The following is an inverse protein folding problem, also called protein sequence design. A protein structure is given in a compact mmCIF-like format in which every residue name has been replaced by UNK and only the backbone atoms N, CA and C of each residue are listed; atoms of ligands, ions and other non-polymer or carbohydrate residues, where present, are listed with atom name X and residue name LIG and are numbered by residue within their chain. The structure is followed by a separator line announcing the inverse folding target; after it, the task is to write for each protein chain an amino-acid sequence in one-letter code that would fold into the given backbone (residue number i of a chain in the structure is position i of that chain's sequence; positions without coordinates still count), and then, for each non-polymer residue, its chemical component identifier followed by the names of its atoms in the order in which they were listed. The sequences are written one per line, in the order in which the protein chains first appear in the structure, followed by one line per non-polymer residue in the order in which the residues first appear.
data_IF_243607266253
#
_entry.id   IF_243607266253
#
_cell.length_a   1.000
_cell.length_b   1.000
_cell.length_c   1.000
_cell.angle_alpha   90.00
_cell.angle_beta   90.00
_cell.angle_gamma   90.00
#
_symmetry.space_group_name_H-M   'P 1'
#
loop_
_entity.id
_entity.type
_entity.pdbx_description
1 polymer ?
#
# COMPACT_ATOMS: atom_id res chain seq x y z
N UNK A 1 13.66 -22.92 4.51
CA UNK A 1 13.63 -23.18 5.83
C UNK A 1 12.96 -21.95 6.36
N UNK A 2 11.71 -21.85 6.37
CA UNK A 2 10.70 -20.92 7.37
C UNK A 2 11.51 -21.27 8.42
N UNK A 3 12.39 -20.13 9.41
CA UNK A 3 12.45 -20.15 10.90
C UNK A 3 11.91 -19.16 10.98
N UNK A 4 10.77 -19.18 11.77
CA UNK A 4 9.74 -17.81 12.02
C UNK A 4 11.04 -16.48 12.41
N UNK A 5 10.95 -15.61 11.63
CA UNK A 5 11.25 -14.05 11.75
C UNK A 5 10.21 -13.83 11.30
N UNK A 6 9.55 -12.72 12.05
CA UNK A 6 8.59 -11.59 12.50
C UNK A 6 8.17 -10.87 10.69
N UNK A 7 8.69 -11.45 9.82
CA UNK A 7 8.82 -10.05 8.67
C UNK A 7 7.23 -10.53 8.03
N UNK A 8 6.97 -9.09 7.82
CA UNK A 8 5.26 -8.98 7.44
C UNK A 8 5.68 -8.20 6.20
N UNK A 9 5.37 -9.39 4.80
CA UNK A 9 4.67 -8.85 3.23
C UNK A 9 3.55 -7.78 3.47
N UNK A 10 4.25 -6.19 3.05
CA UNK A 10 3.14 -4.93 3.57
C UNK A 10 2.15 -4.81 2.05
N UNK A 11 2.76 -4.51 0.79
CA UNK A 11 2.27 -4.18 -0.42
C UNK A 11 1.82 -5.32 -1.34
N UNK A 12 2.60 -6.48 -1.30
CA UNK A 12 1.60 -7.61 -2.03
C UNK A 12 0.84 -8.67 -1.60
N UNK A 13 0.51 -8.39 0.56
CA UNK A 13 -0.61 -8.51 0.81
C UNK A 13 -2.23 -8.20 0.32
N UNK A 14 -2.14 -7.40 -0.21
CA UNK A 14 -3.12 -6.61 -0.92
C UNK A 14 -3.66 -7.80 -1.56
N UNK A 15 -2.69 -7.85 -3.01
CA UNK A 15 -2.69 -9.05 -3.92
C UNK A 15 -2.97 -10.59 -3.63
N UNK A 16 -2.29 -11.00 -2.23
CA UNK A 16 -2.85 -12.23 -1.73
C UNK A 16 -3.72 -12.39 -1.15
N UNK A 17 -4.48 -11.29 -0.45
CA UNK A 17 -5.43 -11.56 0.33
C UNK A 17 -6.67 -11.39 -0.67
N UNK A 18 -6.76 -10.51 -2.06
CA UNK A 18 -8.06 -10.02 -2.50
C UNK A 18 -8.25 -11.50 -3.76
N UNK A 19 -6.69 -12.30 -3.49
CA UNK A 19 -6.35 -13.20 -5.03
C UNK A 19 -7.32 -12.74 -6.18
N UNK A 20 -8.30 -13.37 -6.82
CA UNK A 20 -9.14 -13.12 -8.01
C UNK A 20 -9.11 -11.93 -8.59
N UNK A 21 -10.12 -10.82 -6.83
CA UNK A 21 -10.10 -9.83 -7.42
C UNK A 21 -9.41 -8.73 -7.17
N UNK A 22 -8.07 -8.88 -6.73
CA UNK A 22 -6.80 -7.62 -6.97
C UNK A 22 -6.99 -8.25 -8.61
N UNK A 23 -7.20 -6.62 -9.35
CA UNK A 23 -6.54 -5.89 -10.43
C UNK A 23 -5.57 -4.94 -10.37
N UNK A 24 -4.57 -4.73 -9.45
CA UNK A 24 -3.92 -3.58 -9.21
C UNK A 24 -2.25 -4.75 -9.34
N UNK A 25 -1.43 -4.82 -10.32
CA UNK A 25 -0.20 -5.46 -9.61
C UNK A 25 0.35 -4.47 -9.16
N UNK A 26 1.74 -4.72 -8.38
CA UNK A 26 2.77 -4.06 -7.34
C UNK A 26 4.03 -4.97 -8.35
N UNK A 27 4.93 -4.33 -8.93
CA UNK A 27 6.43 -4.68 -8.92
C UNK A 27 7.79 -4.36 -7.95
N UNK A 28 7.22 -4.09 -6.96
CA UNK A 28 7.98 -3.99 -5.59
C UNK A 28 7.43 -4.40 -4.69
N UNK A 29 8.50 -5.08 -3.70
CA UNK A 29 8.47 -6.06 -2.85
C UNK A 29 8.53 -5.17 -1.61
N UNK A 30 7.55 -5.13 -0.37
CA UNK A 30 8.05 -4.29 0.48
C UNK A 30 7.86 -5.59 2.19
N UNK A 31 8.91 -5.40 2.67
CA UNK A 31 8.99 -6.19 4.09
C UNK A 31 9.24 -5.33 5.06
N UNK A 32 8.46 -5.70 6.59
CA UNK A 32 8.73 -5.00 7.84
C UNK A 32 9.34 -6.25 8.30
N UNK A 33 10.80 -6.16 8.75
CA UNK A 33 11.76 -6.77 9.49
C UNK A 33 12.18 -6.46 10.98
N UNK A 34 12.04 -7.08 11.79
CA UNK A 34 12.69 -6.87 13.34
C UNK A 34 13.58 -5.93 13.11
N UNK A 35 14.00 -4.83 13.88
CA UNK A 35 15.40 -3.86 14.22
C UNK A 35 16.23 -5.46 14.30
N UNK A 36 17.73 -4.95 13.87
CA UNK A 36 18.73 -6.18 13.97
C UNK A 36 18.47 -6.97 13.03
N UNK A 37 17.34 -7.43 12.32
CA UNK A 37 17.76 -8.38 11.16
C UNK A 37 18.67 -8.30 10.19
N UNK A 38 19.46 -9.05 9.72
CA UNK A 38 20.22 -9.23 9.04
C UNK A 38 19.49 -10.03 7.38
N UNK A 39 18.98 -8.92 7.00
CA UNK A 39 18.51 -9.00 5.46
C UNK A 39 19.25 -9.71 4.45
N UNK A 40 20.63 -9.45 4.47
CA UNK A 40 22.19 -9.52 3.52
C UNK A 40 22.35 -11.35 3.74
N UNK A 41 22.22 -12.09 4.20
CA UNK A 41 22.59 -13.16 4.64
C UNK A 41 20.91 -14.17 4.19
N UNK A 42 20.34 -14.00 3.56
CA UNK A 42 18.81 -14.35 2.92
C UNK A 42 19.01 -14.04 1.04
N UNK A 43 20.30 -12.96 1.30
CA UNK A 43 20.16 -12.61 -0.57
C UNK A 43 21.43 -13.03 -1.21
N UNK A 44 22.00 -13.53 -0.40
CA UNK A 44 23.40 -14.03 -0.93
C UNK A 44 23.37 -15.31 -2.12
N UNK A 45 22.08 -15.86 -1.65
CA UNK A 45 21.47 -16.90 -2.73
C UNK A 45 20.67 -16.60 -3.63
N UNK A 46 20.69 -15.21 -4.27
CA UNK A 46 19.32 -14.75 -5.31
C UNK A 46 20.05 -15.52 -6.44
N UNK A 47 21.36 -15.80 -7.27
CA UNK A 47 21.53 -16.48 -8.51
C UNK A 47 20.84 -17.73 -8.06
N UNK A 48 20.29 -18.66 -7.09
CA UNK A 48 20.21 -20.04 -7.22
C UNK A 48 18.46 -19.71 -7.75
N UNK A 49 18.05 -18.51 -7.85
CA UNK A 49 16.99 -17.94 -7.78
C UNK A 49 16.23 -17.81 -9.55
N UNK A 50 17.69 -17.77 -10.35
CA UNK A 50 17.79 -16.92 -11.56
C UNK A 50 17.91 -15.49 -11.86
N UNK A 51 18.25 -14.90 -10.54
CA UNK A 51 18.87 -13.87 -10.94
C UNK A 51 20.20 -13.59 -11.08
N UNK A 52 20.42 -12.33 -11.79
CA UNK A 52 21.66 -12.28 -12.86
C UNK A 52 23.04 -11.87 -11.50
N UNK A 53 22.15 -10.40 -11.30
CA UNK A 53 23.08 -9.33 -10.23
C UNK A 53 22.14 -9.28 -9.36
N UNK A 54 22.67 -8.52 -8.05
CA UNK A 54 22.31 -8.06 -6.84
C UNK A 54 22.82 -6.25 -6.37
N UNK A 55 22.28 -5.41 -6.72
CA UNK A 55 22.84 -4.54 -6.36
C UNK A 55 21.64 -3.64 -5.03
N UNK A 56 22.68 -3.50 -3.77
CA UNK A 56 22.50 -2.80 -3.00
C UNK A 56 22.07 -1.66 -3.17
N UNK A 57 21.18 -0.71 -2.97
CA UNK A 57 20.68 0.85 -3.41
C UNK A 57 20.98 1.96 -2.10
N UNK A 58 21.73 2.10 -2.09
CA UNK A 58 22.22 2.85 -0.79
C UNK A 58 21.40 4.54 -1.30
N UNK A 59 20.38 4.31 -0.24
CA UNK A 59 19.15 5.78 -0.70
C UNK A 59 19.98 6.39 0.80
N UNK A 60 20.72 7.56 0.21
CA UNK A 60 21.36 8.63 1.06
C UNK A 60 20.29 8.88 1.84
N UNK A 61 20.18 8.83 3.34
CA UNK A 61 19.22 9.70 4.19
C UNK A 61 18.60 10.88 4.06
N UNK A 62 17.75 11.24 3.40
CA UNK A 62 17.57 12.36 3.07
C UNK A 62 16.26 12.78 4.35
N UNK A 63 16.78 13.45 5.03
CA UNK A 63 15.76 14.45 6.30
C UNK A 63 14.96 13.21 7.62
N UNK A 64 15.18 13.70 8.42
CA UNK A 64 14.76 13.64 9.93
C UNK A 64 13.68 12.59 10.58
N UNK A 65 13.78 10.94 9.94
CA UNK A 65 13.51 10.24 10.73
C UNK A 65 14.72 9.07 10.11
N UNK A 66 15.16 8.74 11.73
CA UNK A 66 15.86 7.63 12.19
C UNK A 66 15.94 6.17 11.65
N UNK A 67 14.63 5.68 10.80
CA UNK A 67 14.09 4.79 10.48
C UNK A 67 15.32 3.75 9.69
N UNK A 68 15.38 2.90 10.03
CA UNK A 68 16.87 2.18 9.13
C UNK A 68 16.04 1.40 8.18
N UNK A 69 16.37 1.41 7.09
CA UNK A 69 15.90 1.14 5.33
C UNK A 69 17.33 0.40 4.58
N UNK A 70 17.09 -0.72 3.82
CA UNK A 70 17.33 -1.00 3.20
C UNK A 70 16.77 -0.98 1.61
N UNK A 71 17.16 -1.26 0.59
CA UNK A 71 16.91 -1.11 -0.58
C UNK A 71 17.58 -2.09 -1.75
N UNK A 72 17.23 -2.80 -2.17
CA UNK A 72 17.49 -4.00 -2.57
C UNK A 72 17.31 -4.09 -4.55
N UNK A 73 17.59 -3.64 -5.66
CA UNK A 73 17.49 -4.50 -7.02
C UNK A 73 17.76 -5.80 -7.15
N UNK A 74 16.68 -6.41 -7.92
CA UNK A 74 17.32 -7.91 -8.21
C UNK A 74 17.07 -7.73 -9.53
N UNK A 75 18.35 -8.32 -10.56
CA UNK A 75 18.46 -8.16 -12.28
C UNK A 75 18.15 -9.06 -12.33
N UNK A 76 17.15 -9.44 -13.35
CA UNK A 76 16.94 -10.51 -14.28
C UNK A 76 16.95 -11.07 -15.59
N UNK A 77 17.28 -11.78 -16.77
CA UNK A 77 16.96 -11.36 -18.11
C UNK A 77 15.67 -11.71 -18.64
N UNK A 78 14.99 -10.74 -19.60
CA UNK A 78 14.11 -10.96 -20.13
C UNK A 78 13.81 -12.08 -21.23
N UNK A 79 13.66 -12.74 -21.06
CA UNK A 79 13.60 -14.16 -22.04
C UNK A 79 13.05 -14.17 -23.53
N UNK A 80 12.02 -13.18 -23.86
CA UNK A 80 11.61 -12.76 -25.09
C UNK A 80 11.95 -11.80 -25.73
N UNK A 81 12.51 -11.00 -25.52
CA UNK A 81 13.31 -9.97 -26.72
C UNK A 81 14.21 -10.33 -27.10
N UNK A 82 14.53 -10.28 -28.53
CA UNK A 82 15.71 -10.48 -29.32
C UNK A 82 16.74 -9.30 -28.95
N UNK A 83 16.43 -8.56 -28.04
CA UNK A 83 17.65 -7.79 -27.41
C UNK A 83 18.19 -8.59 -26.06
N UNK A 84 19.70 -9.39 -26.76
CA UNK A 84 20.38 -10.27 -25.55
C UNK A 84 20.80 -9.71 -24.55
N UNK A 85 20.32 -7.55 -24.48
CA UNK A 85 20.70 -6.76 -23.22
C UNK A 85 19.80 -6.53 -22.30
N UNK A 86 18.71 -6.71 -22.97
CA UNK A 86 17.49 -6.60 -22.00
C UNK A 86 17.34 -7.28 -20.98
N UNK A 87 17.75 -6.34 -19.48
CA UNK A 87 17.35 -6.38 -18.60
C UNK A 87 16.57 -5.82 -17.73
N UNK A 88 15.80 -6.21 -16.87
CA UNK A 88 14.61 -5.70 -15.85
C UNK A 88 15.21 -6.01 -14.41
N UNK A 89 14.90 -5.56 -13.26
CA UNK A 89 14.63 -5.65 -11.99
C UNK A 89 13.34 -5.70 -11.15
N UNK A 90 13.39 -6.61 -10.04
CA UNK A 90 12.49 -6.15 -8.91
C UNK A 90 13.02 -5.71 -8.00
N UNK A 91 12.54 -4.83 -7.30
CA UNK A 91 12.89 -3.84 -6.30
C UNK A 91 12.33 -4.67 -4.66
N UNK A 92 13.03 -4.93 -3.98
CA UNK A 92 13.15 -5.07 -2.39
C UNK A 92 13.38 -4.08 -1.54
N UNK A 93 12.26 -3.56 -0.88
CA UNK A 93 12.24 -2.40 0.37
C UNK A 93 11.52 -3.26 1.22
N UNK A 94 12.95 -3.18 2.51
CA UNK A 94 13.07 -3.53 3.42
C UNK A 94 12.78 -2.54 4.74
N UNK A 95 12.13 -2.30 5.98
CA UNK A 95 11.71 -1.17 6.59
C UNK A 95 12.19 -2.11 8.11
N UNK A 96 13.15 -1.43 9.01
CA UNK A 96 13.38 -1.86 9.47
C UNK A 96 12.92 -1.85 11.23
N UNK A 97 11.50 -1.77 12.03
CA UNK A 97 10.92 -1.36 12.50
C UNK A 97 10.02 -2.12 12.93
N UNK A 98 9.40 -2.03 14.17
CA UNK A 98 8.55 -3.04 15.17
C UNK A 98 7.08 -3.35 14.15
N UNK A 99 6.28 -4.34 14.02
CA UNK A 99 5.49 -4.58 13.48
C UNK A 99 4.33 -3.86 14.14
N UNK A 100 3.85 -2.60 13.67
CA UNK A 100 3.05 -1.70 13.74
C UNK A 100 1.27 -2.67 13.20
N UNK A 101 0.69 -3.85 12.80
CA UNK A 101 -0.28 -3.89 13.10
C UNK A 101 -0.74 -4.72 13.59
N UNK A 102 -2.18 -5.08 14.10
CA UNK A 102 -2.46 -5.47 15.05
C UNK A 102 -2.86 -7.19 15.19
N UNK A 103 -3.58 -7.43 13.73
CA UNK A 103 -3.46 -8.85 13.17
C UNK A 103 -2.66 -9.02 12.47
N UNK A 104 -1.69 -10.34 12.14
CA UNK A 104 -0.92 -11.09 11.48
C UNK A 104 -2.17 -12.11 10.76
N UNK A 105 -1.74 -12.70 9.51
CA UNK A 105 -2.22 -14.26 9.11
C UNK A 105 -0.96 -14.66 8.62
N UNK A 106 -0.99 -16.74 8.21
CA UNK A 106 -0.16 -16.81 7.30
C UNK A 106 -0.74 -17.10 6.15
N UNK A 107 -0.57 -16.63 5.03
CA UNK A 107 -1.25 -17.20 3.44
C UNK A 107 -0.12 -17.27 2.51
N UNK A 108 -1.06 -18.49 2.04
CA UNK A 108 -0.18 -19.38 0.89
C UNK A 108 0.42 -18.21 -0.18
N UNK A 109 1.59 -17.77 -0.59
CA UNK A 109 2.02 -17.86 -1.91
C UNK A 109 1.06 -18.24 -3.17
N UNK A 110 0.00 -17.72 -3.60
CA UNK A 110 -0.90 -18.17 -4.78
C UNK A 110 -1.28 -17.14 -5.47
N UNK A 111 -0.83 -16.52 -6.43
CA UNK A 111 -1.47 -15.81 -6.69
C UNK A 111 -1.89 -16.11 -8.76
N UNK A 112 -3.19 -15.26 -9.00
CA UNK A 112 -3.24 -16.25 -10.27
C UNK A 112 -2.61 -15.62 -11.53
N UNK A 113 -1.89 -14.25 -11.46
CA UNK A 113 -0.87 -14.07 -12.50
C UNK A 113 0.43 -14.77 -12.61
N UNK A 114 0.86 -15.58 -11.48
CA UNK A 114 2.32 -16.55 -11.67
C UNK A 114 1.78 -17.85 -11.20
N UNK A 115 2.88 -18.76 -12.19
CA UNK A 115 2.06 -20.02 -12.16
C UNK A 115 3.88 -20.50 -11.41
N UNK A 116 2.82 -20.87 -10.00
CA UNK A 116 3.72 -21.85 -9.03
C UNK A 116 4.51 -23.33 -9.56
N UNK A 117 5.13 -23.58 -9.31
CA UNK A 117 5.85 -25.10 -8.94
C UNK A 117 6.31 -25.42 -7.96
N UNK A 118 5.43 -26.62 -7.15
CA UNK A 118 6.12 -27.50 -5.96
C UNK A 118 4.87 -26.69 -5.03
N UNK A 119 5.53 -27.01 -3.57
CA UNK A 119 4.32 -26.35 -2.70
C UNK A 119 4.47 -24.71 -2.25
N UNK A 120 3.02 -24.83 -2.38
CA UNK A 120 2.82 -22.75 -1.98
C UNK A 120 4.14 -22.54 -0.94
N UNK A 121 4.98 -21.37 -0.72
CA UNK A 121 5.58 -21.19 0.34
C UNK A 121 4.36 -20.05 1.21
N UNK A 122 4.22 -20.18 2.51
CA UNK A 122 3.67 -19.68 3.19
C UNK A 122 4.69 -17.93 3.70
N UNK A 123 3.94 -17.42 3.74
CA UNK A 123 4.09 -15.54 4.21
C UNK A 123 3.22 -14.99 5.01
N UNK A 124 3.91 -14.61 6.19
CA UNK A 124 3.04 -13.80 7.00
C UNK A 124 2.63 -11.90 6.62
N UNK A 125 1.19 -11.94 6.71
CA UNK A 125 0.77 -10.79 6.15
C UNK A 125 -0.21 -10.13 6.71
N UNK A 126 -0.30 -8.88 7.40
CA UNK A 126 -1.49 -7.97 8.04
C UNK A 126 -2.70 -8.41 7.50
N UNK A 127 -3.63 -8.58 8.58
CA UNK A 127 -5.16 -8.64 8.22
C UNK A 127 -5.82 -8.03 7.11
N UNK A 128 -6.70 -8.08 6.56
CA UNK A 128 -7.33 -7.03 5.37
C UNK A 128 -7.82 -5.92 6.23
N UNK A 129 -8.22 -5.88 7.19
CA UNK A 129 -8.70 -4.75 8.02
C UNK A 129 -7.73 -3.71 9.16
N UNK A 130 -6.41 -4.55 8.79
CA UNK A 130 -4.95 -3.87 9.32
C UNK A 130 -4.49 -2.95 7.86
N UNK A 131 -4.80 -3.42 7.13
CA UNK A 131 -4.18 -2.96 5.58
C UNK A 131 -4.96 -1.66 5.59
N UNK A 132 -6.37 -1.43 5.67
CA UNK A 132 -7.13 -0.88 5.34
C UNK A 132 -6.70 0.50 6.60
N UNK A 133 -6.49 -0.08 7.91
CA UNK A 133 -5.85 1.69 8.38
C UNK A 133 -4.67 2.18 7.61
N UNK A 134 -3.78 1.02 7.24
CA UNK A 134 -2.65 1.66 6.72
C UNK A 134 -2.88 2.65 5.50
N UNK A 135 -3.93 1.54 4.44
CA UNK A 135 -4.28 2.57 3.02
C UNK A 135 -5.10 4.07 3.89
N UNK A 136 -5.77 4.12 4.84
CA UNK A 136 -6.22 5.14 5.30
C UNK A 136 -5.69 6.50 5.35
N UNK A 137 -4.77 6.06 6.27
CA UNK A 137 -3.53 7.10 7.01
C UNK A 137 -2.42 7.40 5.11
N UNK A 138 -2.39 6.35 4.63
CA UNK A 138 -1.57 7.13 3.22
C UNK A 138 -2.36 7.63 2.23
N UNK A 139 -3.78 7.74 1.96
CA UNK A 139 -4.50 8.64 1.83
C UNK A 139 -5.01 9.92 2.23
N UNK A 140 -4.25 10.39 3.03
CA UNK A 140 -4.54 11.77 3.65
C UNK A 140 -2.96 12.83 3.76
N UNK A 141 -2.79 13.63 1.68
CA UNK A 141 -2.10 14.00 1.72
C UNK A 141 -1.44 14.95 1.92
N UNK A 142 -2.41 15.71 2.77
CA UNK A 142 -1.96 17.07 3.38
C UNK A 142 -1.31 16.88 5.05
N UNK A 143 -1.29 15.85 5.30
CA UNK A 143 -1.62 14.74 6.59
C UNK A 143 -0.07 13.66 6.48
N UNK A 144 -0.66 12.81 7.12
CA UNK A 144 0.49 11.33 7.24
C UNK A 144 0.48 10.86 5.96
N UNK A 145 -0.39 11.16 4.73
CA UNK A 145 -0.38 10.10 3.47
C UNK A 145 0.86 10.29 2.47
N UNK A 146 0.66 10.16 1.24
CA UNK A 146 1.79 10.19 0.57
C UNK A 146 1.51 11.83 -0.23
N UNK A 147 2.40 12.67 0.23
CA UNK A 147 2.29 14.11 0.09
C UNK A 147 2.41 14.18 -2.03
N UNK A 148 1.61 15.05 -2.53
CA UNK A 148 1.71 15.75 -3.92
C UNK A 148 2.87 15.50 -4.63
N UNK A 149 3.73 16.32 -3.72
CA UNK A 149 4.70 16.27 -4.37
C UNK A 149 6.33 15.54 -3.29
N UNK A 150 7.15 15.27 -3.95
CA UNK A 150 8.61 14.59 -3.25
C UNK A 150 9.90 14.93 -4.07
N UNK A 151 10.71 15.60 -3.49
CA UNK A 151 11.57 15.99 -4.10
C UNK A 151 11.40 16.47 -6.04
N UNK A 152 10.46 17.55 -5.67
CA UNK A 152 10.09 17.95 -6.52
C UNK A 152 9.20 17.14 -8.06
N UNK A 153 9.02 15.61 -7.48
CA UNK A 153 8.39 14.84 -8.26
C UNK A 153 7.38 14.31 -7.80
N UNK A 154 6.16 14.83 -9.05
CA UNK A 154 4.26 14.44 -8.68
C UNK A 154 4.39 12.92 -8.12
N UNK A 155 3.67 12.57 -6.95
CA UNK A 155 3.46 11.55 -6.74
C UNK A 155 1.72 11.47 -6.39
N UNK A 156 1.21 11.96 -7.29
CA UNK A 156 -0.50 11.78 -7.58
C UNK A 156 -0.60 10.46 -7.95
N UNK A 157 0.36 9.59 -8.57
CA UNK A 157 0.13 8.11 -8.74
C UNK A 157 -0.18 7.41 -7.95
N UNK A 158 0.57 7.84 -7.10
CA UNK A 158 0.89 6.77 -5.52
C UNK A 158 -0.44 7.12 -4.81
N UNK A 159 -0.69 8.69 -4.90
CA UNK A 159 -1.89 8.37 -4.19
C UNK A 159 -3.62 8.11 -4.83
N UNK A 160 -3.65 8.00 -5.83
CA UNK A 160 -4.24 7.22 -6.49
C UNK A 160 -4.27 5.37 -6.36
N UNK A 161 -3.36 5.25 -6.50
CA UNK A 161 -3.00 3.75 -5.89
C UNK A 161 -3.55 3.57 -4.76
N UNK A 162 -3.47 4.08 -3.25
CA UNK A 162 -4.02 4.28 -2.15
C UNK A 162 -5.31 4.50 -1.92
N UNK A 163 -5.95 5.63 -2.55
CA UNK A 163 -7.56 5.53 -2.92
C UNK A 163 -8.48 4.31 -3.91
N UNK A 164 -7.48 3.43 -4.54
CA UNK A 164 -7.81 2.30 -5.63
C UNK A 164 -7.64 1.29 -4.54
N UNK A 165 -7.10 0.96 -3.42
CA UNK A 165 -6.24 0.21 -2.49
C UNK A 165 -7.88 0.00 -1.54
N UNK A 166 -7.99 1.38 -1.32
CA UNK A 166 -9.10 1.84 0.26
C UNK A 166 -10.44 1.35 -0.66
N UNK A 167 -10.55 1.46 -1.96
CA UNK A 167 -12.10 0.86 -2.76
C UNK A 167 -12.23 -0.53 -2.40
N UNK A 168 -10.96 -1.11 -3.00
CA UNK A 168 -11.27 -2.90 -3.03
C UNK A 168 -11.23 -3.37 -1.46
N UNK A 169 -10.36 -3.18 -0.18
CA UNK A 169 -10.34 -3.15 1.04
C UNK A 169 -11.82 -2.61 1.71
N UNK A 170 -12.51 -1.83 1.21
CA UNK A 170 -14.28 -1.91 1.80
C UNK A 170 -14.95 -2.96 1.45
N UNK A 171 -14.43 -3.71 0.37
CA UNK A 171 -15.62 -4.60 0.23
C UNK A 171 -15.43 -5.85 0.73
N UNK A 172 -14.36 -6.07 1.56
CA UNK A 172 -13.53 -7.30 1.94
C UNK A 172 -13.18 -6.99 3.75
N UNK A 173 -13.58 -6.06 3.84
CA UNK A 173 -13.15 -5.91 5.37
C UNK A 173 -14.73 -5.92 6.02
N UNK A 174 -15.02 -6.63 7.52
CA UNK A 174 -15.93 -6.50 8.30
C UNK A 174 -15.79 -6.12 9.85
N UNK A 175 -14.85 -5.82 9.81
CA UNK A 175 -14.50 -5.49 11.50
C UNK A 175 -13.63 -4.04 11.66
N UNK A 176 -14.36 -2.69 11.22
CA UNK A 176 -13.86 -1.40 11.57
C UNK A 176 -13.32 -1.22 13.08
N UNK A 177 -13.16 -2.00 14.17
CA UNK A 177 -12.61 -1.88 15.52
C UNK A 177 -10.98 -2.26 14.89
N UNK A 178 -10.63 -3.33 14.20
CA UNK A 178 -9.47 -3.60 14.06
C UNK A 178 -8.74 -2.38 12.96
N UNK A 179 -9.67 -2.00 12.09
CA UNK A 179 -9.00 -1.28 10.87
C UNK A 179 -8.84 0.61 11.95
N UNK A 180 -9.87 0.61 12.96
CA UNK A 180 -9.47 1.90 13.97
C UNK A 180 -7.87 1.36 14.54
N UNK A 181 -7.81 0.11 15.02
CA UNK A 181 -6.48 0.44 15.93
C UNK A 181 -5.62 0.44 14.81
N UNK A 182 -5.36 -0.13 13.93
CA UNK A 182 -4.40 0.10 12.75
C UNK A 182 -4.33 1.46 12.79
N UNK A 183 -5.31 2.38 11.98
CA UNK A 183 -5.43 3.51 11.93
C UNK A 183 -4.40 4.51 12.91
N UNK A 184 -5.09 4.37 14.05
CA UNK A 184 -4.82 5.24 15.05
C UNK A 184 -3.22 4.74 15.44
N UNK A 185 -2.83 3.67 15.23
CA UNK A 185 -1.42 3.36 15.57
C UNK A 185 -0.70 3.70 14.42
N UNK A 186 -0.60 3.58 13.54
CA UNK A 186 -0.08 4.09 12.22
C UNK A 186 0.11 5.93 12.16
N UNK A 187 -1.20 6.10 12.04
CA UNK A 187 -1.43 7.83 12.16
C UNK A 187 -0.11 8.27 13.00
N UNK A 188 -0.31 8.28 14.48
CA UNK A 188 0.18 8.85 15.62
C UNK A 188 1.48 8.81 15.01
N UNK A 189 2.72 7.44 14.18
CA UNK A 189 3.91 7.45 14.37
C UNK A 189 4.07 8.13 13.33
N UNK A 190 3.42 8.55 11.88
CA UNK A 190 3.35 8.99 10.76
C UNK A 190 3.40 10.40 10.87
N UNK A 191 2.24 10.75 11.89
CA UNK A 191 2.50 12.68 12.28
C UNK A 191 3.45 13.01 13.05
N UNK A 192 4.13 12.26 14.09
CA UNK A 192 5.28 12.26 14.86
C UNK A 192 6.56 12.81 13.84
N UNK A 193 6.88 12.04 12.82
CA UNK A 193 8.03 11.84 11.68
C UNK A 193 7.78 13.12 10.95
N UNK A 194 6.24 14.02 10.88
CA UNK A 194 5.96 14.98 10.33
C UNK A 194 6.05 16.35 10.82
N UNK A 195 5.94 16.03 12.40
CA UNK A 195 6.40 17.31 12.70
C UNK A 195 4.66 18.37 12.83
N UNK A 196 4.07 17.42 12.66
CA UNK A 196 2.40 18.12 12.14
C UNK A 196 1.37 17.85 14.03
N UNK A 197 2.23 17.44 14.86
CA UNK A 197 1.28 17.51 16.06
C UNK A 197 1.36 15.78 16.15
N UNK A 198 -0.09 15.66 17.16
CA UNK A 198 -0.64 14.28 17.49
C UNK A 198 -2.30 14.25 17.42
N UNK A 199 -3.03 15.27 16.79
CA UNK A 199 -4.03 15.15 16.51
C UNK A 199 -4.74 14.35 14.82
N UNK A 200 -4.81 13.29 15.52
CA UNK A 200 -5.44 12.38 14.97
C UNK A 200 -7.10 12.78 14.09
N UNK A 201 -7.43 13.99 14.38
CA UNK A 201 -8.68 14.45 13.49
C UNK A 201 -8.37 15.02 12.49
N UNK A 202 -6.68 15.68 12.64
CA UNK A 202 -6.55 16.47 11.80
C UNK A 202 -6.50 15.43 10.48
N UNK A 203 -5.90 14.42 10.35
CA UNK A 203 -6.18 12.71 9.74
C UNK A 203 -7.26 12.71 8.75
N UNK A 204 -8.77 12.19 10.00
CA UNK A 204 -9.53 12.06 9.60
C UNK A 204 -10.27 13.43 8.22
N UNK A 205 -10.06 14.85 8.75
CA UNK A 205 -10.35 15.92 8.09
C UNK A 205 -10.15 15.57 7.06
N UNK A 206 -8.71 15.84 6.65
CA UNK A 206 -7.88 15.60 5.64
C UNK A 206 -8.02 14.27 4.17
N UNK A 207 -8.56 13.07 4.85
CA UNK A 207 -9.42 12.47 4.39
C UNK A 207 -9.96 12.22 3.21
N UNK A 208 -11.46 13.22 4.45
CA UNK A 208 -12.60 14.17 4.00
C UNK A 208 -13.01 14.82 2.98
N UNK A 209 -11.58 16.17 3.72
CA UNK A 209 -11.55 17.30 2.40
C UNK A 209 -10.96 16.27 0.94
N UNK A 210 -9.93 15.46 0.74
CA UNK A 210 -9.70 14.85 -0.17
C UNK A 210 -10.35 14.50 -1.11
N UNK A 211 -10.90 13.64 -0.38
CA UNK A 211 -12.16 12.19 -0.79
C UNK A 211 -13.26 13.29 -1.28
N UNK A 212 -13.47 14.89 -1.08
CA UNK A 212 -14.55 15.65 -1.23
C UNK A 212 -14.12 16.61 -2.62
N UNK A 213 -12.83 16.85 -2.84
CA UNK A 213 -12.34 17.40 -3.98
C UNK A 213 -12.36 16.00 -5.04
N UNK A 214 -11.78 14.84 -5.16
CA UNK A 214 -12.29 14.36 -5.65
C UNK A 214 -13.69 14.34 -6.16
N UNK A 215 -14.86 13.95 -5.40
CA UNK A 215 -15.90 14.06 -5.57
C UNK A 215 -16.65 14.84 -6.54
N UNK A 216 -16.18 16.24 -5.98
CA UNK A 216 -16.83 17.33 -6.60
C UNK A 216 -15.67 17.81 -7.85
N UNK A 217 -15.28 17.15 -8.11
CA UNK A 217 -13.96 17.05 -9.37
C UNK A 217 -13.07 18.75 -9.15
N UNK A 218 -13.14 18.68 -7.95
CA UNK A 218 -12.17 20.11 -7.74
C UNK A 218 -12.96 21.64 -7.39
N UNK A 219 -14.50 21.05 -7.46
CA UNK A 219 -15.10 22.26 -7.25
C UNK A 219 -15.67 22.45 -5.84
N UNK A 220 -14.72 21.44 -4.52
CA UNK A 220 -14.96 21.81 -3.27
C UNK A 220 -14.15 21.04 -2.64
N UNK A 221 -13.72 20.86 -1.36
CA UNK A 221 -12.59 20.31 -0.56
C UNK A 221 -11.61 20.98 -0.50
N UNK A 222 -10.54 20.12 0.18
CA UNK A 222 -9.10 20.13 -0.06
C UNK A 222 -8.12 19.16 -1.05
N UNK A 223 -7.45 19.61 -1.80
CA UNK A 223 -6.60 19.20 -2.81
C UNK A 223 -6.19 19.53 -4.22
N UNK A 224 -5.70 18.78 -4.72
CA UNK A 224 -5.14 19.47 -6.25
C UNK A 224 -5.78 18.44 -7.17
N UNK A 225 -6.84 18.53 -7.84
CA UNK A 225 -7.99 17.94 -8.38
C UNK A 225 -7.09 17.40 -9.76
N UNK A 226 -6.34 17.96 -10.39
CA UNK A 226 -5.65 17.93 -11.67
C UNK A 226 -4.69 17.13 -11.35
N UNK A 227 -4.00 16.99 -10.73
CA UNK A 227 -2.94 16.31 -10.20
C UNK A 227 -3.28 15.02 -9.80
N UNK A 228 -4.42 15.02 -8.98
CA UNK A 228 -5.15 13.49 -8.70
C UNK A 228 -5.37 12.86 -9.90
N UNK A 229 -6.01 13.72 -10.57
CA UNK A 229 -6.40 13.29 -12.03
C UNK A 229 -5.04 12.76 -13.05
N UNK A 230 -4.72 13.33 -13.57
CA UNK A 230 -3.00 12.45 -14.06
C UNK A 230 -2.58 11.47 -13.36
N UNK A 231 -2.75 11.74 -12.26
CA UNK A 231 -3.02 10.18 -11.38
C UNK A 231 -3.26 8.70 -11.32
N UNK A 232 -4.31 9.16 -11.83
CA UNK A 232 -5.79 8.31 -11.76
C UNK A 232 -5.23 7.89 -13.28
N UNK A 233 -5.34 8.19 -14.12
CA UNK A 233 -4.74 8.12 -15.28
C UNK A 233 -3.52 7.37 -15.70
N UNK A 234 -2.36 7.53 -14.87
CA UNK A 234 -1.21 6.99 -14.36
C UNK A 234 -0.86 5.74 -13.98
N UNK A 235 -2.16 5.51 -13.27
CA UNK A 235 -2.41 4.19 -12.46
C UNK A 235 -3.16 2.81 -13.71
N UNK A 236 -3.31 3.26 -14.84
CA UNK A 236 -3.73 2.41 -15.70
C UNK A 236 -2.30 1.71 -16.13
N UNK A 237 -1.67 1.84 -16.05
CA UNK A 237 -0.08 0.75 -16.54
C UNK A 237 -0.09 -0.31 -15.71
N UNK A 238 -0.38 0.06 -14.16
CA UNK A 238 -0.69 -0.97 -13.17
C UNK A 238 -1.88 -1.88 -13.26
N UNK A 239 -2.88 -1.80 -13.69
CA UNK A 239 -4.34 -2.19 -13.73
C UNK A 239 -4.42 -3.29 -14.55
N UNK A 240 -4.73 -4.48 -14.24
CA UNK A 240 -5.05 -5.85 -14.74
C UNK A 240 -6.51 -6.27 -15.18
N UNK A 241 -6.83 -6.33 -16.27
CA UNK A 241 -8.72 -6.29 -16.83
C UNK A 241 -9.73 -5.84 -16.54
N UNK A 242 -8.85 -4.22 -15.94
CA UNK A 242 -10.04 -3.76 -15.50
C UNK A 242 -9.44 -1.99 -15.84
N UNK A 243 -9.93 -1.33 -15.89
CA UNK A 243 -9.83 0.40 -16.29
C UNK A 243 -9.93 1.28 -14.83
N UNK A 244 -9.37 1.68 -14.31
CA UNK A 244 -9.45 2.36 -13.24
C UNK A 244 -9.90 4.11 -13.92
N UNK A 245 -10.83 4.69 -13.83
CA UNK A 245 -11.91 5.80 -13.96
C UNK A 245 -11.39 6.79 -13.39
N UNK A 246 -12.06 8.23 -13.63
CA UNK A 246 -12.33 8.87 -12.92
C UNK A 246 -13.69 8.66 -11.94
N UNK A 247 -14.47 8.20 -12.46
CA UNK A 247 -15.84 7.59 -11.95
C UNK A 247 -15.65 6.42 -10.70
N UNK A 248 -14.58 5.72 -11.12
CA UNK A 248 -14.42 4.63 -10.39
C UNK A 248 -13.80 5.41 -8.80
N UNK A 249 -12.76 6.13 -8.89
CA UNK A 249 -12.25 6.92 -7.92
C UNK A 249 -13.01 8.11 -7.47
N UNK A 250 -14.36 8.36 -7.50
CA UNK A 250 -15.11 8.81 -7.19
C UNK A 250 -15.91 8.29 -5.64
N UNK A 251 -16.08 7.05 -6.44
CA UNK A 251 -16.67 5.95 -5.44
C UNK A 251 -15.73 5.20 -4.99
N UNK A 252 -14.76 5.60 -4.83
CA UNK A 252 -13.46 4.83 -3.97
C UNK A 252 -13.32 6.48 -2.94
N UNK A 253 -13.32 7.11 -3.22
CA UNK A 253 -13.21 8.71 -2.30
C UNK A 253 -14.42 8.80 -1.72
N UNK A 254 -15.74 8.48 -1.79
CA UNK A 254 -16.81 8.35 -0.92
C UNK A 254 -17.14 7.56 0.27
N UNK A 255 -16.34 5.75 -0.41
CA UNK A 255 -16.14 5.42 0.58
C UNK A 255 -15.02 5.05 1.25
N UNK A 256 -13.55 6.40 1.44
CA UNK A 256 -12.89 6.17 1.96
C UNK A 256 -13.09 7.35 2.92
N UNK A 257 -13.97 8.25 2.58
CA UNK A 257 -14.85 9.43 3.60
C UNK A 257 -15.80 9.21 4.15
N UNK A 258 -16.46 7.60 4.01
CA UNK A 258 -17.77 7.29 4.65
C UNK A 258 -16.89 6.47 5.64
N UNK A 259 -15.50 5.66 5.59
CA UNK A 259 -14.45 4.91 6.36
C UNK A 259 -14.62 6.03 7.75
N UNK A 260 -13.56 6.83 7.15
CA UNK A 260 -12.95 8.16 8.33
C UNK A 260 -13.85 8.38 9.25
N UNK A 261 -15.36 8.15 8.86
CA UNK A 261 -16.38 9.07 9.78
C UNK A 261 -16.99 7.85 10.42
N UNK A 262 -17.03 6.68 9.91
CA UNK A 262 -17.28 5.44 10.75
C UNK A 262 -16.63 5.45 12.06
N UNK A 263 -15.40 5.40 11.41
CA UNK A 263 -13.63 5.12 12.63
C UNK A 263 -13.59 6.38 13.78
N UNK A 264 -14.01 7.83 13.06
CA UNK A 264 -13.86 8.98 13.73
C UNK A 264 -15.05 8.86 14.86
N UNK A 265 -16.32 8.29 14.46
CA UNK A 265 -17.33 8.41 15.69
C UNK A 265 -17.46 6.93 16.47
N UNK A 266 -16.56 5.84 15.42
CA UNK A 266 -16.63 4.89 17.03
C UNK A 266 -17.83 3.59 16.42
N UNK A 267 -18.05 3.99 14.94
CA UNK A 267 -19.07 2.97 14.84
C UNK A 267 -18.55 1.86 13.54
N UNK A 268 -18.56 0.29 14.22
CA UNK A 268 -17.96 -0.01 13.48
C UNK A 268 -18.31 -1.56 12.68
N UNK A 269 -19.75 -0.92 12.52
CA UNK A 269 -20.79 -1.51 11.37
C UNK A 269 -20.65 -0.78 10.12
N UNK A 270 -20.74 -1.52 9.13
CA UNK A 270 -20.54 -1.10 7.64
C UNK A 270 -22.18 -1.13 7.12
N UNK A 271 -22.66 -0.36 7.21
CA UNK A 271 -24.56 -0.84 6.76
C UNK A 271 -24.26 -1.26 5.08
N UNK A 272 -24.70 -2.69 4.60
CA UNK A 272 -25.09 -2.51 3.32
C UNK A 272 -25.96 -1.60 2.73
N UNK A 273 -25.73 -0.96 2.03
CA UNK A 273 -26.59 -0.66 0.65
C UNK A 273 -27.18 -1.47 0.28
N UNK A 274 -28.86 -1.91 0.68
CA UNK A 274 -30.03 -2.45 -0.12
C UNK A 274 -30.84 -1.89 -1.06
N UNK A 275 -30.41 -2.45 -2.18
CA UNK A 275 -31.20 -1.71 -3.56
C UNK A 275 -32.87 -1.63 -3.00
N UNK A 276 -33.25 -2.00 -1.68
CA UNK A 276 -34.72 -1.71 -1.94
C UNK A 276 -35.25 -0.64 -1.42
N UNK A 277 -35.98 -0.19 -2.66
CA UNK A 277 -36.62 1.25 -2.24
C UNK A 277 -37.95 0.79 -1.22
N UNK A 278 -37.95 1.33 -0.09
CA UNK A 278 -38.53 1.55 0.18
C UNK A 278 -40.11 1.91 -0.10
#
# INVERSE_FOLDING_TARGET
RSRGLGDVYKRQALMLILGKSAHRLSIDIDLICPPGTNIEDYLKSFADFGFINLELVERKQRDDADIPKSHSKFFYQIAYRNDTDAQSYILLDVLYEDIHYFRTQQIAINCPFIRLEGKPLMVTVPSAEDILGDKLTAFAPNTTGIPYYKNGRSCSMEIAKQLYDVGRLFENVSDLQITKEAFRKIAVVELSYRSFGTDIGQVFNDIRQTALCISTRGKAGEGDFDLIQDGIIRVKSFMYKQRYLIDHAIIDAARAAYLATLIEKGIYEIESYSNNPA
#
